data_IF_301424386752
#
_entry.id   IF_301424386752
#
_cell.length_a   1.000
_cell.length_b   1.000
_cell.length_c   1.000
_cell.angle_alpha   90.00
_cell.angle_beta   90.00
_cell.angle_gamma   90.00
#
_symmetry.space_group_name_H-M   'P 1'
#
loop_
_entity.id
_entity.type
_entity.pdbx_description
1 polymer ?
#
# COMPACT_ATOMS: atom_id res chain seq x y z
N UNK A 1 -25.40 6.97 15.19
CA UNK A 1 -24.18 5.43 15.23
C UNK A 1 -25.31 4.59 14.89
N UNK A 2 -25.45 4.08 14.07
CA UNK A 2 -26.04 2.85 13.37
C UNK A 2 -25.39 1.53 13.48
N UNK A 3 -25.72 0.72 14.27
CA UNK A 3 -25.29 -0.49 14.27
C UNK A 3 -25.42 -0.95 12.68
N UNK A 4 -24.51 -2.09 11.91
CA UNK A 4 -25.05 -2.94 11.39
C UNK A 4 -23.59 -3.71 10.35
N UNK A 5 -22.98 -4.79 10.85
CA UNK A 5 -21.95 -5.46 10.35
C UNK A 5 -22.56 -6.85 11.19
N UNK A 6 -22.44 -7.53 10.02
CA UNK A 6 -23.28 -9.29 10.64
C UNK A 6 -22.35 -9.51 11.29
N UNK A 7 -23.06 -10.50 12.49
CA UNK A 7 -22.19 -11.37 13.65
C UNK A 7 -21.34 -10.64 14.59
N UNK A 8 -22.03 -9.45 14.89
CA UNK A 8 -21.88 -9.05 16.65
C UNK A 8 -20.71 -8.61 16.64
N UNK A 9 -19.51 -8.68 15.92
CA UNK A 9 -18.11 -7.88 15.58
C UNK A 9 -17.71 -6.45 15.45
N UNK A 10 -16.85 -5.70 16.43
CA UNK A 10 -17.09 -4.77 15.79
C UNK A 10 -15.94 -4.62 14.66
N UNK A 11 -16.36 -4.02 13.59
CA UNK A 11 -16.15 -3.33 12.17
C UNK A 11 -14.15 -3.28 12.63
N UNK A 12 -13.44 -3.73 11.84
CA UNK A 12 -12.00 -3.76 12.16
C UNK A 12 -11.36 -2.76 11.11
N UNK A 13 -10.97 -1.71 11.34
CA UNK A 13 -10.50 -0.39 10.94
C UNK A 13 -8.93 -0.52 10.76
N UNK A 14 -8.22 -0.51 9.62
CA UNK A 14 -6.89 -0.53 9.28
C UNK A 14 -6.31 1.10 9.44
N UNK A 15 -6.01 1.12 10.57
CA UNK A 15 -4.80 2.76 10.37
C UNK A 15 -3.67 2.84 9.44
N UNK A 16 -3.17 3.76 9.02
CA UNK A 16 -2.34 4.47 8.36
C UNK A 16 -1.11 3.36 8.34
N UNK A 17 -0.83 3.44 10.09
CA UNK A 17 0.54 2.66 10.34
C UNK A 17 0.71 1.24 9.65
N UNK A 18 -0.97 0.51 9.98
CA UNK A 18 -0.93 -0.77 9.80
C UNK A 18 -1.05 -1.35 8.50
N UNK A 19 -1.68 -0.31 7.48
CA UNK A 19 -1.47 0.29 5.72
C UNK A 19 0.16 -0.09 5.24
N UNK A 20 1.01 1.29 5.81
CA UNK A 20 2.34 1.44 5.59
C UNK A 20 2.71 0.49 5.84
N UNK A 21 3.25 -0.65 6.76
CA UNK A 21 3.92 -2.00 7.49
C UNK A 21 3.16 -2.87 6.36
N UNK A 22 2.40 -2.79 6.02
CA UNK A 22 1.43 -4.54 5.27
C UNK A 22 2.25 -3.86 3.58
N UNK A 23 2.41 -2.44 3.45
CA UNK A 23 2.46 -2.51 1.89
C UNK A 23 4.26 -2.17 1.98
N UNK A 24 5.01 -1.87 2.77
CA UNK A 24 6.22 -2.42 2.98
C UNK A 24 6.17 -3.63 2.33
N UNK A 25 5.64 -4.54 3.16
CA UNK A 25 6.02 -6.02 3.03
C UNK A 25 5.27 -6.28 1.81
N UNK A 26 4.22 -6.30 1.42
CA UNK A 26 3.15 -6.85 0.06
C UNK A 26 3.28 -5.81 -0.82
N UNK A 27 3.69 -4.55 -1.35
CA UNK A 27 3.86 -3.71 -1.98
C UNK A 27 2.57 -2.80 -1.87
N UNK A 28 1.94 -2.16 -3.18
CA UNK A 28 1.03 -1.35 -3.57
C UNK A 28 -0.28 -1.93 -3.45
N UNK A 29 -0.63 -3.42 -3.67
CA UNK A 29 -1.54 -4.65 -3.58
C UNK A 29 -1.88 -4.68 -2.15
N UNK A 30 -0.69 -4.89 -1.43
CA UNK A 30 -1.97 -4.85 0.14
C UNK A 30 -2.05 -3.83 0.41
N UNK A 31 -1.75 -2.66 0.49
CA UNK A 31 -2.04 -1.30 0.71
C UNK A 31 -3.72 -1.19 0.05
N UNK A 32 -3.55 -1.29 -1.37
CA UNK A 32 -4.76 -1.36 -2.08
C UNK A 32 -6.02 -2.08 -1.71
N UNK A 33 -5.70 -3.69 -0.72
CA UNK A 33 -6.33 -4.28 -0.11
C UNK A 33 -7.16 -3.55 1.43
N UNK A 34 -6.31 -3.21 1.99
CA UNK A 34 -6.69 -2.92 2.94
C UNK A 34 -7.43 -1.43 3.15
N UNK A 35 -6.91 -0.95 2.37
CA UNK A 35 -7.74 0.79 2.03
C UNK A 35 -9.09 0.39 1.77
N UNK A 36 -9.11 -0.66 1.14
CA UNK A 36 -10.57 -0.84 0.28
C UNK A 36 -11.59 -1.98 1.60
N UNK A 37 -10.83 -2.39 2.59
CA UNK A 37 -11.37 -3.43 3.62
C UNK A 37 -12.33 -1.69 4.53
N UNK A 38 -11.31 -0.70 4.42
CA UNK A 38 -11.75 0.44 5.40
C UNK A 38 -13.13 1.09 4.79
N UNK A 39 -12.77 0.84 3.33
CA UNK A 39 -14.44 1.59 2.66
C UNK A 39 -15.11 1.07 2.59
N UNK A 40 -15.19 -0.38 2.73
CA UNK A 40 -16.49 -1.55 2.87
C UNK A 40 -16.90 -1.09 4.24
N UNK A 41 -16.14 -0.47 5.42
CA UNK A 41 -16.59 -0.65 7.31
C UNK A 41 -17.75 0.71 6.63
N UNK A 42 -17.41 1.76 5.98
CA UNK A 42 -18.20 2.80 5.95
C UNK A 42 -19.09 2.79 4.94
N UNK A 43 -19.77 1.47 4.05
CA UNK A 43 -20.54 1.42 3.12
C UNK A 43 -20.29 2.18 1.65
N UNK A 44 -18.74 2.52 1.45
CA UNK A 44 -18.40 2.85 0.29
C UNK A 44 -17.65 2.23 -0.50
N UNK A 45 -19.02 1.15 -1.40
CA UNK A 45 -18.47 -0.01 -2.50
C UNK A 45 -17.75 0.16 -3.23
N UNK A 46 -18.18 1.23 -4.17
CA UNK A 46 -17.34 1.93 -5.25
C UNK A 46 -16.03 2.17 -4.85
N UNK A 47 -15.67 3.35 -3.65
CA UNK A 47 -14.28 3.65 -3.33
C UNK A 47 -13.72 2.57 -3.18
N UNK A 48 -14.25 1.39 -2.49
CA UNK A 48 -13.37 -0.09 -1.83
C UNK A 48 -13.17 -0.94 -3.13
N UNK A 49 -13.85 -0.97 -4.17
CA UNK A 49 -13.54 -1.55 -5.22
C UNK A 49 -12.26 -0.69 -6.03
N UNK A 50 -12.40 0.45 -6.40
CA UNK A 50 -11.55 1.50 -6.67
C UNK A 50 -9.79 1.02 -6.24
N UNK A 51 -10.00 1.60 -4.66
CA UNK A 51 -8.72 1.09 -4.21
C UNK A 51 -7.74 0.05 -4.00
N UNK A 52 -9.06 -1.30 -4.32
CA UNK A 52 -8.83 -2.17 -4.78
C UNK A 52 -7.96 -2.37 -6.26
N UNK A 53 -8.40 -2.12 -7.47
CA UNK A 53 -8.05 -1.54 -8.68
C UNK A 53 -6.72 -0.76 -8.69
N UNK A 54 -6.77 0.15 -8.22
CA UNK A 54 -5.64 1.02 -7.93
C UNK A 54 -4.05 0.45 -7.44
N UNK A 55 -4.83 -0.45 -6.38
CA UNK A 55 -3.48 -1.07 -5.72
C UNK A 55 -2.79 -2.26 -6.90
N UNK A 56 -3.77 -2.87 -7.67
CA UNK A 56 -3.28 -3.63 -9.24
C UNK A 56 -2.73 -3.18 -9.98
N UNK A 57 -3.29 -1.81 -10.32
CA UNK A 57 -2.50 -1.37 -11.51
C UNK A 57 -1.33 -0.59 -11.11
N UNK A 58 -1.08 -0.13 -9.54
CA UNK A 58 -0.11 0.38 -9.34
C UNK A 58 1.44 -0.99 -8.98
N UNK A 59 0.61 -2.19 -8.55
CA UNK A 59 2.03 -3.56 -8.38
C UNK A 59 2.02 -3.17 -10.10
N UNK A 60 1.23 -3.64 -11.10
CA UNK A 60 1.42 -4.22 -12.26
C UNK A 60 2.52 -3.49 -12.79
N UNK A 61 2.35 -2.10 -12.83
CA UNK A 61 3.26 -0.43 -13.26
C UNK A 61 4.70 -0.89 -12.31
N UNK A 62 4.37 -0.65 -11.01
CA UNK A 62 5.69 -1.07 -10.31
C UNK A 62 6.93 -2.49 -11.44
N UNK A 63 6.17 -3.66 -11.28
CA UNK A 63 6.68 -4.80 -11.69
C UNK A 63 6.88 -4.03 -13.33
N UNK A 64 6.16 -3.61 -14.05
CA UNK A 64 6.34 -3.38 -15.72
C UNK A 64 7.33 -2.26 -15.59
N UNK A 65 7.79 -1.61 -14.61
CA UNK A 65 8.49 -0.57 -14.15
C UNK A 65 10.18 -1.14 -14.19
N UNK A 66 9.86 -1.90 -13.55
CA UNK A 66 11.48 -2.44 -12.91
C UNK A 66 11.34 -3.48 -14.48
N UNK A 67 10.81 -4.21 -15.01
CA UNK A 67 11.04 -5.42 -16.29
C UNK A 67 11.35 -4.30 -17.24
N UNK A 68 10.90 -2.92 -17.50
CA UNK A 68 10.84 -2.39 -18.30
C UNK A 68 12.74 -1.10 -18.25
N UNK A 69 13.28 -1.30 -17.22
CA UNK A 69 14.42 -0.40 -16.83
C UNK A 69 15.69 -1.43 -17.25
N UNK A 70 16.34 -1.43 -18.17
CA UNK A 70 17.58 -1.69 -19.42
C UNK A 70 18.53 -1.52 -17.78
N UNK A 71 19.51 -2.83 -18.13
CA UNK A 71 20.64 -3.12 -16.96
C UNK A 71 21.46 -2.06 -16.52
N UNK A 72 21.76 -1.10 -17.95
CA UNK A 72 22.88 0.13 -18.21
C UNK A 72 22.26 0.92 -17.11
N UNK A 73 20.95 1.39 -16.91
CA UNK A 73 20.68 2.34 -16.15
C UNK A 73 20.33 1.85 -14.26
N UNK A 74 20.17 0.74 -14.36
CA UNK A 74 20.54 -0.05 -12.87
C UNK A 74 21.56 0.22 -12.65
N UNK A 75 23.12 -0.14 -13.30
CA UNK A 75 24.39 0.49 -12.68
C UNK A 75 24.77 2.15 -12.53
N UNK A 76 23.63 2.82 -13.02
CA UNK A 76 23.35 4.53 -12.81
C UNK A 76 23.01 4.52 -11.55
N UNK A 77 22.20 3.84 -11.15
CA UNK A 77 21.99 3.91 -9.88
C UNK A 77 22.87 3.84 -8.84
N UNK A 78 23.16 4.75 -7.94
CA UNK A 78 24.25 5.00 -6.98
C UNK A 78 23.48 3.96 -5.58
N UNK A 79 24.57 3.16 -5.32
CA UNK A 79 24.35 2.22 -4.26
C UNK A 79 24.14 2.56 -2.95
N UNK A 80 24.11 4.29 -2.50
CA UNK A 80 23.72 4.88 -1.32
C UNK A 80 22.43 5.18 -1.53
N UNK A 81 21.61 5.00 -2.93
CA UNK A 81 20.48 5.32 -2.60
C UNK A 81 19.16 4.21 -2.17
N UNK A 82 19.38 3.21 -2.09
CA UNK A 82 19.27 2.14 -1.07
C UNK A 82 19.12 2.60 0.53
N UNK A 83 20.24 2.67 1.16
CA UNK A 83 20.43 3.36 2.23
C UNK A 83 20.14 4.44 2.30
N UNK A 84 19.73 5.59 1.41
CA UNK A 84 19.43 6.96 1.85
C UNK A 84 17.56 6.56 2.00
N UNK A 85 17.38 5.29 1.39
CA UNK A 85 15.47 5.91 1.20
C UNK A 85 15.29 4.86 2.28
N UNK A 86 15.84 3.37 2.94
CA UNK A 86 15.46 3.28 4.09
C UNK A 86 15.91 4.26 5.36
N UNK A 87 16.67 5.09 4.97
CA UNK A 87 17.38 5.76 6.08
C UNK A 87 16.30 7.26 6.28
N UNK A 88 15.68 7.48 5.64
CA UNK A 88 14.56 8.41 5.11
C UNK A 88 12.98 7.83 5.45
N UNK A 89 13.02 6.68 5.46
CA UNK A 89 11.69 6.35 6.00
C UNK A 89 11.64 5.97 7.44
N UNK A 90 12.79 5.26 7.79
CA UNK A 90 12.70 4.89 9.53
C UNK A 90 13.09 6.58 9.72
N UNK A 91 13.99 7.62 9.43
CA UNK A 91 13.91 8.87 9.63
C UNK A 91 12.24 9.64 10.43
N UNK A 92 11.46 9.11 9.40
CA UNK A 92 10.32 9.99 9.06
C UNK A 92 9.51 9.30 10.18
N UNK A 93 9.89 7.88 10.32
CA UNK A 93 8.86 7.42 11.30
C UNK A 93 9.19 6.96 12.56
N UNK A 94 9.92 7.86 13.24
CA UNK A 94 11.06 7.81 14.00
C UNK A 94 10.81 9.08 15.01
N UNK A 95 11.03 10.26 14.42
CA UNK A 95 10.94 11.67 14.33
C UNK A 95 9.92 12.32 13.65
#
# INVERSE_FOLDING_TARGET
MNELAFGGKPAKIYTAGIISVATYFGGPLAAGYLISRNFKVFGKEDHARNAFYLGILATILLIGFFLMVPERYIEIIPRSLFPMTYTGLVYWIVY
#
